data_IF_450628853129
#
_entry.id   IF_450628853129
#
_cell.length_a   1.000
_cell.length_b   1.000
_cell.length_c   1.000
_cell.angle_alpha   90.00
_cell.angle_beta   90.00
_cell.angle_gamma   90.00
#
_symmetry.space_group_name_H-M   'P 1'
#
loop_
_entity.id
_entity.type
_entity.pdbx_description
1 polymer ?
#
# COMPACT_ATOMS: atom_id res chain seq x y z
N UNK A 1 -9.60 15.15 15.94
CA UNK A 1 -8.29 14.83 16.21
C UNK A 1 -7.45 13.67 15.36
N UNK A 2 -6.51 14.04 14.92
CA UNK A 2 -6.21 12.22 14.17
C UNK A 2 -5.06 11.84 14.35
N UNK A 3 -4.87 11.70 15.65
CA UNK A 3 -4.23 11.52 16.08
C UNK A 3 -3.32 10.27 15.33
N UNK A 4 -4.63 9.57 15.66
CA UNK A 4 -4.20 8.37 14.80
C UNK A 4 -3.35 8.19 13.83
N UNK A 5 -3.06 9.14 13.14
CA UNK A 5 -2.51 8.71 11.94
C UNK A 5 -1.25 8.60 12.32
N UNK A 6 -0.89 9.72 13.77
CA UNK A 6 0.44 10.06 13.38
C UNK A 6 1.43 8.78 13.67
N UNK A 7 1.41 7.73 14.52
CA UNK A 7 2.21 6.67 14.50
C UNK A 7 2.09 6.04 13.38
N UNK A 8 0.86 5.89 12.75
CA UNK A 8 0.75 5.27 11.82
C UNK A 8 1.00 6.08 10.67
N UNK A 9 1.48 6.61 10.26
CA UNK A 9 1.00 7.84 9.32
C UNK A 9 1.54 7.00 7.99
N UNK A 10 0.59 7.10 6.92
CA UNK A 10 0.78 6.49 5.56
C UNK A 10 1.23 7.62 4.78
N UNK A 11 1.96 7.53 3.35
CA UNK A 11 2.49 8.80 2.71
C UNK A 11 1.56 7.86 1.19
N UNK A 12 1.79 8.51 0.19
CA UNK A 12 1.60 7.91 -1.16
C UNK A 12 2.43 6.96 -1.68
N UNK A 13 3.44 6.91 -0.67
CA UNK A 13 4.33 5.41 -1.33
C UNK A 13 3.91 4.15 -0.61
N UNK A 14 2.88 3.73 0.47
CA UNK A 14 1.91 2.90 0.86
C UNK A 14 0.77 2.47 0.20
N UNK A 15 0.36 3.87 -0.95
CA UNK A 15 -0.82 3.23 -2.03
C UNK A 15 0.40 2.65 -3.05
N UNK A 16 1.23 3.07 -3.45
CA UNK A 16 1.97 2.56 -4.52
C UNK A 16 2.00 1.28 -4.18
N UNK A 17 2.62 0.67 -3.12
CA UNK A 17 2.68 -0.95 -2.70
C UNK A 17 1.73 -1.44 -2.85
N UNK A 18 0.60 -1.20 -2.50
CA UNK A 18 -0.61 -1.53 -2.34
C UNK A 18 -1.23 -1.65 -3.98
N UNK A 19 -1.23 -1.08 -4.54
CA UNK A 19 -1.44 -0.66 -6.07
C UNK A 19 -0.39 -1.79 -6.51
N UNK A 20 0.66 -1.87 -6.27
CA UNK A 20 1.88 -2.72 -7.00
C UNK A 20 1.24 -4.30 -6.64
N UNK A 21 0.72 -4.13 -5.52
CA UNK A 21 0.48 -5.94 -4.89
C UNK A 21 -0.73 -6.04 -5.65
N UNK A 22 -1.63 -5.66 -6.04
CA UNK A 22 -2.82 -5.28 -6.64
C UNK A 22 -2.47 -6.05 -8.15
N UNK A 23 -1.47 -5.49 -8.71
CA UNK A 23 -1.23 -5.39 -9.99
C UNK A 23 -0.27 -6.75 -10.50
N UNK A 24 0.16 -7.66 -9.37
CA UNK A 24 0.52 -9.08 -9.11
C UNK A 24 2.26 -8.72 -9.15
N UNK A 25 3.08 -7.56 -8.05
CA UNK A 25 4.24 -7.02 -8.53
C UNK A 25 4.76 -7.57 -7.18
N UNK A 26 5.84 -8.99 -7.26
CA UNK A 26 6.69 -8.60 -5.84
C UNK A 26 7.11 -7.98 -5.18
N UNK A 27 7.30 -7.67 -3.79
CA UNK A 27 8.01 -6.85 -3.20
C UNK A 27 9.50 -6.30 -3.67
N UNK A 28 10.10 -7.69 -4.52
CA UNK A 28 11.71 -7.30 -4.70
C UNK A 28 11.50 -6.77 -6.30
N UNK A 29 10.40 -6.43 -7.00
CA UNK A 29 10.00 -5.98 -7.89
C UNK A 29 9.92 -4.55 -7.77
N UNK A 30 9.33 -4.23 -6.80
CA UNK A 30 8.89 -3.04 -6.20
C UNK A 30 9.65 -2.66 -5.59
N UNK A 31 10.62 -3.11 -4.88
CA UNK A 31 12.07 -2.18 -4.42
C UNK A 31 12.90 -1.99 -5.54
N UNK A 32 12.63 -2.84 -6.49
CA UNK A 32 13.67 -1.83 -7.62
C UNK A 32 13.06 -1.17 -8.40
N UNK A 33 12.01 -0.87 -8.28
CA UNK A 33 10.98 -0.04 -9.13
C UNK A 33 11.28 1.16 -8.48
N UNK A 34 11.12 1.26 -7.13
CA UNK A 34 10.98 2.33 -6.34
C UNK A 34 12.68 2.54 -6.14
N UNK A 35 13.34 2.18 -6.44
CA UNK A 35 15.24 2.76 -5.92
C UNK A 35 14.86 2.56 -4.35
N UNK A 36 14.30 1.59 -3.74
CA UNK A 36 14.36 1.00 -2.45
C UNK A 36 15.00 -0.14 -2.34
N UNK A 37 15.72 -0.53 -0.73
CA UNK A 37 16.01 -1.81 -0.60
C UNK A 37 14.38 -2.73 0.03
N UNK A 38 14.74 -3.87 -0.48
CA UNK A 38 13.51 -4.99 0.10
C UNK A 38 13.55 -4.79 1.41
N UNK A 39 14.87 -4.75 2.38
CA UNK A 39 14.45 -4.42 3.93
C UNK A 39 12.71 -3.22 3.73
N UNK A 40 13.30 -2.12 3.56
CA UNK A 40 12.59 -1.36 3.25
C UNK A 40 11.10 -1.41 3.09
N UNK A 41 10.78 -2.49 2.10
CA UNK A 41 9.59 -2.00 1.32
C UNK A 41 8.96 -3.10 2.04
N UNK A 42 9.33 -4.20 3.37
CA UNK A 42 9.17 -5.40 4.17
C UNK A 42 8.53 -4.01 5.58
N UNK A 43 8.97 -3.58 5.69
CA UNK A 43 8.79 -2.33 6.85
C UNK A 43 7.66 -1.61 6.52
N UNK A 44 7.64 -1.02 5.10
CA UNK A 44 6.34 -0.41 4.48
C UNK A 44 5.27 -1.54 4.85
N UNK A 45 5.10 -3.07 4.35
CA UNK A 45 4.39 -3.59 4.16
C UNK A 45 3.82 -3.71 5.64
N UNK A 46 4.52 -4.12 6.82
CA UNK A 46 4.25 -4.14 8.06
C UNK A 46 3.25 -3.18 8.33
N UNK A 47 3.74 -1.84 8.42
CA UNK A 47 2.83 -0.45 8.77
C UNK A 47 1.18 -0.32 7.60
N UNK A 48 1.71 -1.01 6.66
CA UNK A 48 0.30 -1.35 6.06
C UNK A 48 -0.67 -2.02 6.70
N UNK A 49 0.13 -3.15 7.21
CA UNK A 49 -0.63 -4.58 7.62
C UNK A 49 -1.62 -3.87 9.17
N UNK A 50 -0.65 -3.54 9.38
CA UNK A 50 -1.49 -2.69 11.07
C UNK A 50 -2.39 -1.75 10.77
N UNK A 51 -2.14 -0.93 9.53
CA UNK A 51 -3.40 0.02 9.41
C UNK A 51 -4.50 -0.65 9.17
N UNK A 52 -4.41 -1.60 8.26
CA UNK A 52 -5.66 -2.13 7.46
C UNK A 52 -6.01 -3.47 8.72
N UNK A 53 -5.30 -3.34 9.24
CA UNK A 53 -5.87 -4.45 10.52
C UNK A 53 -5.84 -6.10 9.73
N UNK A 54 -4.82 -6.27 9.02
CA UNK A 54 -4.95 -7.46 8.04
C UNK A 54 -3.26 -8.21 7.92
N UNK A 55 -3.37 -9.61 7.72
CA UNK A 55 -2.06 -10.07 8.04
C UNK A 55 -1.39 -10.80 6.59
N UNK A 56 -1.98 -10.87 5.73
CA UNK A 56 -1.40 -10.88 4.16
C UNK A 56 -1.71 -9.77 3.28
N UNK A 57 -0.64 -9.77 2.57
CA UNK A 57 -0.72 -9.05 1.00
C UNK A 57 -2.13 -9.18 0.40
N UNK A 58 -3.28 -10.63 0.34
CA UNK A 58 -3.76 -10.66 -0.18
C UNK A 58 -5.30 -9.84 0.01
N UNK A 59 -5.24 -10.22 1.63
CA UNK A 59 -6.31 -9.46 2.39
C UNK A 59 -5.51 -7.97 2.18
N UNK A 60 -4.84 -7.02 2.14
CA UNK A 60 -4.35 -5.76 2.30
C UNK A 60 -4.97 -5.56 0.82
N UNK A 61 -5.02 -5.84 -0.19
CA UNK A 61 -5.52 -5.82 -1.86
C UNK A 61 -6.99 -5.97 -1.65
N UNK A 62 -7.58 -6.65 -0.88
CA UNK A 62 -8.87 -6.66 -0.77
C UNK A 62 -9.42 -5.35 0.11
N UNK A 63 -9.18 -5.26 0.99
CA UNK A 63 -9.62 -3.88 2.23
C UNK A 63 -9.39 -2.75 1.33
N UNK A 64 -8.00 -2.67 0.28
CA UNK A 64 -7.67 -1.39 -0.16
C UNK A 64 -8.85 -0.90 -1.37
N UNK A 65 -9.10 -2.22 -2.18
CA UNK A 65 -10.22 -2.03 -3.40
C UNK A 65 -11.39 -1.99 -2.57
N UNK A 66 -11.88 -2.50 -1.64
CA UNK A 66 -12.98 -2.19 -1.11
C UNK A 66 -13.28 -1.08 -0.17
N UNK A 67 -12.20 -0.30 0.33
CA UNK A 67 -12.13 0.94 0.82
C UNK A 67 -11.66 2.41 -0.05
N UNK A 68 -11.20 2.14 -1.50
CA UNK A 68 -11.29 2.90 -2.42
C UNK A 68 -9.81 3.29 -2.18
N UNK A 69 -9.32 2.60 -1.58
CA UNK A 69 -7.39 3.20 -1.41
C UNK A 69 -7.08 3.11 -2.81
N UNK A 70 -6.85 2.49 -3.65
CA UNK A 70 -6.68 1.65 -4.63
C UNK A 70 -7.67 1.87 -6.07
N UNK A 71 -7.64 1.91 -6.85
CA UNK A 71 -9.13 1.86 -8.24
C UNK A 71 -7.72 1.61 -9.56
N UNK A 72 -8.31 1.33 -10.73
CA UNK A 72 -8.27 0.76 -11.81
C UNK A 72 -9.18 1.44 -12.91
N UNK A 73 -8.64 2.85 -13.41
CA UNK A 73 -9.58 3.38 -14.27
C UNK A 73 -9.10 3.16 -15.80
N UNK A 74 -8.21 2.42 -15.45
CA UNK A 74 -7.71 1.90 -17.01
C UNK A 74 -7.39 0.12 -16.72
N UNK A 75 -6.03 -0.48 -17.19
CA UNK A 75 -6.02 -1.55 -16.90
C UNK A 75 -5.00 -1.84 -15.52
N UNK A 76 -4.57 -0.98 -15.40
CA UNK A 76 -3.69 -1.36 -13.61
C UNK A 76 -4.41 -0.34 -12.54
N UNK A 77 -3.78 -1.09 -11.49
CA UNK A 77 -4.84 -0.90 -10.33
C UNK A 77 -3.34 0.55 -10.02
N UNK A 78 -4.03 1.52 -9.55
CA UNK A 78 -3.63 2.62 -9.03
C UNK A 78 -3.92 3.49 -7.75
N UNK A 79 -3.05 3.97 -7.10
CA UNK A 79 -3.48 4.70 -5.56
C UNK A 79 -4.87 5.64 -6.15
N UNK A 80 -5.59 5.59 -5.20
CA UNK A 80 -6.32 6.98 -5.32
C UNK A 80 -5.62 8.40 -4.85
N UNK A 81 -5.65 9.09 -5.45
CA UNK A 81 -5.26 10.70 -4.77
C UNK A 81 -5.49 10.61 -3.72
N UNK A 82 -4.51 11.18 -2.52
CA UNK A 82 -4.72 11.59 -1.55
C UNK A 82 -6.14 10.82 -0.41
N UNK A 83 -5.46 9.55 -0.91
CA UNK A 83 -6.32 8.51 0.28
C UNK A 83 -5.89 8.22 1.43
N UNK A 84 -4.83 8.58 1.79
CA UNK A 84 -4.16 8.71 3.43
C UNK A 84 -4.84 9.85 4.19
N UNK A 85 -5.29 10.77 3.50
CA UNK A 85 -5.71 12.24 4.06
C UNK A 85 -7.15 11.98 4.59
#
# INVERSE_FOLDING_TARGET
>A
VKPARTPLSLSPRHGQLIAAWANGDSNWLIAEDLGLSHHTIVAHSDRLFRFLGVHTQARAVAVAIEQGIIHRPGTAWVPRDKWWV
#
